data_IF_451096395319
#
_entry.id   IF_451096395319
#
_cell.length_a   1.000
_cell.length_b   1.000
_cell.length_c   1.000
_cell.angle_alpha   90.00
_cell.angle_beta   90.00
_cell.angle_gamma   90.00
#
_symmetry.space_group_name_H-M   'P 1'
#
loop_
_entity.id
_entity.type
_entity.pdbx_description
1 polymer ?
#
# COMPACT_ATOMS: atom_id res chain seq x y z
N UNK A 1 -2.39 -3.51 -12.39
CA UNK A 1 -2.17 -3.82 -10.50
C UNK A 1 -2.36 -2.62 -9.61
N UNK A 2 -0.75 -1.76 -9.80
CA UNK A 2 -1.03 -1.23 -8.77
C UNK A 2 -1.05 0.49 -8.80
N UNK A 3 -1.55 0.72 -10.03
CA UNK A 3 -1.92 1.95 -10.21
C UNK A 3 -3.29 1.90 -11.02
N UNK A 4 -4.49 0.50 -10.82
CA UNK A 4 -5.78 0.62 -11.23
C UNK A 4 -6.30 -0.27 -9.90
N UNK A 5 -7.90 0.48 -10.20
CA UNK A 5 -8.84 0.13 -9.29
C UNK A 5 -10.16 0.11 -9.89
N UNK A 6 -11.03 -0.54 -9.08
CA UNK A 6 -12.34 -0.77 -9.74
C UNK A 6 -13.01 0.61 -9.39
N UNK A 7 -14.05 1.61 -9.88
CA UNK A 7 -14.80 3.02 -9.91
C UNK A 7 -15.94 2.25 -9.74
N UNK A 8 -17.19 3.60 -9.44
CA UNK A 8 -18.41 3.14 -9.55
C UNK A 8 -18.74 2.33 -11.20
N UNK A 9 -18.28 3.48 -12.11
CA UNK A 9 -18.33 2.97 -13.77
C UNK A 9 -17.59 2.03 -14.71
N UNK A 10 -16.36 1.55 -13.93
CA UNK A 10 -15.07 1.32 -14.58
C UNK A 10 -14.36 0.03 -13.64
N UNK A 11 -14.30 -0.93 -14.17
CA UNK A 11 -13.87 -2.11 -13.28
C UNK A 11 -12.62 -2.26 -13.21
N UNK A 12 -12.04 -1.47 -14.62
CA UNK A 12 -10.17 -1.20 -14.42
C UNK A 12 -9.70 -0.18 -14.60
N UNK A 13 -10.15 1.09 -13.53
CA UNK A 13 -9.64 2.25 -14.25
C UNK A 13 -8.64 2.76 -13.63
N UNK A 14 -7.59 2.97 -14.76
CA UNK A 14 -6.59 3.89 -14.12
C UNK A 14 -6.75 5.12 -13.34
N UNK A 15 -5.78 5.01 -12.20
CA UNK A 15 -5.93 5.96 -10.86
C UNK A 15 -4.01 6.65 -10.90
N UNK A 16 -3.62 6.86 -12.02
CA UNK A 16 -2.71 7.67 -12.70
C UNK A 16 -2.41 8.05 -13.92
N UNK A 17 -1.79 9.45 -14.22
CA UNK A 17 -1.31 9.34 -15.76
C UNK A 17 -0.22 8.56 -16.00
N UNK A 18 -0.32 8.14 -17.02
CA UNK A 18 1.06 7.87 -17.66
C UNK A 18 1.35 8.16 -19.20
N UNK A 19 2.37 8.37 -19.01
CA UNK A 19 2.85 9.00 -20.35
C UNK A 19 3.93 8.18 -20.95
N UNK A 20 3.83 7.53 -22.32
CA UNK A 20 5.14 6.03 -22.42
C UNK A 20 5.11 6.59 -24.24
N UNK A 21 6.93 6.59 -23.96
CA UNK A 21 7.15 6.91 -25.18
C UNK A 21 8.11 5.51 -25.79
N UNK A 22 7.73 5.51 -27.09
CA UNK A 22 8.39 4.54 -27.85
C UNK A 22 9.81 4.64 -28.47
N UNK A 23 10.78 4.07 -28.39
CA UNK A 23 11.75 4.50 -29.43
C UNK A 23 12.19 3.24 -29.95
N UNK A 24 12.37 4.21 -31.73
CA UNK A 24 12.62 3.30 -32.79
C UNK A 24 13.97 3.53 -33.12
N UNK A 25 14.88 2.75 -34.05
CA UNK A 25 15.67 2.94 -34.64
C UNK A 25 15.65 3.87 -35.81
N UNK A 26 17.11 4.16 -36.49
CA UNK A 26 16.86 4.41 -38.62
C UNK A 26 16.39 3.60 -38.91
N UNK A 27 15.99 2.07 -38.65
CA UNK A 27 15.82 1.15 -39.36
C UNK A 27 14.08 1.05 -39.24
N UNK A 28 13.22 2.20 -38.36
CA UNK A 28 11.95 1.77 -37.82
C UNK A 28 11.85 0.77 -36.89
N UNK A 29 13.01 0.25 -36.27
CA UNK A 29 12.93 -1.07 -35.39
C UNK A 29 12.91 -0.46 -33.91
N UNK A 30 11.90 -1.11 -33.54
CA UNK A 30 11.43 -1.46 -31.55
C UNK A 30 12.81 -1.15 -31.09
N UNK A 31 13.30 -0.68 -30.69
CA UNK A 31 14.69 -0.61 -29.66
C UNK A 31 14.48 -0.50 -28.07
N UNK A 32 13.21 0.48 -27.76
CA UNK A 32 12.96 0.58 -26.12
C UNK A 32 11.66 1.12 -25.54
N UNK A 33 11.81 1.57 -24.95
CA UNK A 33 10.69 2.48 -24.07
C UNK A 33 10.59 2.80 -23.28
N UNK A 34 10.54 4.44 -23.05
CA UNK A 34 10.43 4.73 -21.40
C UNK A 34 8.54 4.86 -20.80
N UNK A 35 8.58 4.74 -19.77
CA UNK A 35 7.20 5.01 -18.75
C UNK A 35 7.05 6.46 -17.94
N UNK A 36 6.77 7.02 -18.35
CA UNK A 36 6.71 8.47 -16.97
C UNK A 36 5.33 8.04 -16.42
N UNK A 37 5.29 8.16 -14.85
CA UNK A 37 3.81 8.26 -14.48
C UNK A 37 3.59 9.37 -13.62
N UNK A 38 2.36 10.21 -13.71
CA UNK A 38 1.70 10.93 -13.07
C UNK A 38 0.94 10.75 -11.96
N UNK A 39 0.66 11.80 -10.85
CA UNK A 39 -0.73 11.90 -10.09
C UNK A 39 -1.15 10.46 -9.56
N UNK A 40 -0.58 9.63 -8.96
CA UNK A 40 -1.38 8.67 -8.03
C UNK A 40 -1.99 9.38 -7.54
N UNK A 41 -3.19 8.65 -7.53
CA UNK A 41 -4.74 8.91 -6.36
C UNK A 41 -4.03 8.20 -5.11
N UNK A 42 -2.90 8.99 -4.32
CA UNK A 42 -2.88 8.59 -3.18
C UNK A 42 -3.74 8.22 -1.97
N UNK A 43 -4.99 9.06 -2.13
CA UNK A 43 -6.05 9.21 -1.34
C UNK A 43 -6.99 7.61 -1.14
N UNK A 44 -7.21 6.79 -2.62
CA UNK A 44 -7.07 5.44 -2.57
C UNK A 44 -6.97 4.74 -1.35
N UNK A 45 -5.81 4.62 -0.98
CA UNK A 45 -4.99 3.93 -0.13
C UNK A 45 -6.26 3.58 1.06
N UNK A 46 -5.99 5.05 1.52
CA UNK A 46 -7.31 5.04 2.81
C UNK A 46 -8.38 4.68 3.01
N UNK A 47 -9.27 5.54 1.43
CA UNK A 47 -9.99 5.60 1.90
C UNK A 47 -11.20 5.16 0.46
N UNK A 48 -12.50 4.84 0.20
CA UNK A 48 -12.85 4.40 -1.00
C UNK A 48 -14.28 4.98 -0.66
N UNK A 49 -14.99 5.35 -2.17
CA UNK A 49 -16.67 5.56 -2.01
C UNK A 49 -17.29 4.46 -2.14
N UNK A 50 -18.29 4.87 -1.56
CA UNK A 50 -19.31 3.10 -1.73
C UNK A 50 -19.40 2.66 -2.71
N UNK A 51 -19.40 0.89 -3.33
CA UNK A 51 -19.63 0.68 -4.17
C UNK A 51 -17.82 0.37 -5.23
N UNK A 52 -16.89 1.32 -4.76
CA UNK A 52 -15.46 1.14 -5.02
C UNK A 52 -14.59 0.38 -4.98
N UNK A 53 -13.76 -0.26 -5.06
CA UNK A 53 -12.17 -0.85 -4.53
C UNK A 53 -11.20 0.04 -4.24
N UNK A 54 -10.02 -0.25 -3.89
CA UNK A 54 -9.01 -0.04 -3.69
C UNK A 54 -7.77 -0.54 -4.38
N UNK A 55 -6.84 -0.37 -4.98
CA UNK A 55 -5.52 -0.75 -5.75
C UNK A 55 -5.68 -2.18 -6.05
N UNK A 56 -6.10 -2.80 -7.01
CA UNK A 56 -6.01 -4.34 -7.51
C UNK A 56 -4.91 -4.91 -6.71
N UNK A 57 -3.87 -4.77 -6.86
CA UNK A 57 -2.58 -5.55 -6.29
C UNK A 57 -3.16 -5.97 -4.64
N UNK A 58 -3.55 -4.94 -3.49
CA UNK A 58 -4.43 -5.64 -2.11
C UNK A 58 -4.62 -7.22 -2.92
N UNK A 59 -5.92 -7.10 -3.46
CA UNK A 59 -7.36 -7.88 -3.75
C UNK A 59 -5.81 -9.21 -4.30
N UNK A 60 -5.56 -8.94 -5.47
CA UNK A 60 -4.57 -9.85 -5.72
C UNK A 60 -3.30 -10.77 -4.84
N UNK A 61 -2.74 -9.92 -4.13
CA UNK A 61 -2.29 -10.46 -3.44
C UNK A 61 -2.65 -11.09 -2.21
N UNK A 62 -3.76 -11.23 -1.97
CA UNK A 62 -4.76 -12.15 -1.05
C UNK A 62 -5.05 -13.45 -1.45
N UNK A 63 -5.75 -13.18 -3.59
CA UNK A 63 -6.04 -14.02 -4.06
C UNK A 63 -4.64 -14.93 -4.65
N UNK A 64 -3.71 -14.19 -4.29
CA UNK A 64 -2.34 -15.41 -4.95
C UNK A 64 -1.53 -16.00 -4.40
N UNK A 65 -1.14 -15.41 -3.54
CA UNK A 65 -0.32 -15.66 -1.91
C UNK A 65 -0.59 -17.20 -1.04
N UNK A 66 0.26 -17.78 -1.00
CA UNK A 66 -0.09 -18.85 -0.05
C UNK A 66 -0.48 -19.01 1.19
N UNK A 67 -0.64 -19.89 1.95
CA UNK A 67 -1.06 -19.62 3.22
C UNK A 67 -0.10 -19.19 4.53
N UNK A 68 1.24 -19.98 4.05
CA UNK A 68 2.05 -19.51 4.59
C UNK A 68 2.88 -18.29 4.38
N UNK A 69 3.28 -17.88 3.07
CA UNK A 69 3.09 -16.43 2.61
C UNK A 69 2.43 -15.27 3.37
N UNK A 70 1.15 -15.36 3.25
CA UNK A 70 0.27 -14.65 4.36
C UNK A 70 0.43 -14.51 5.39
N UNK A 71 0.73 -15.98 6.03
CA UNK A 71 1.40 -16.11 7.63
C UNK A 71 2.61 -14.86 8.06
N UNK A 72 3.41 -15.05 7.14
CA UNK A 72 4.43 -14.29 6.86
C UNK A 72 4.40 -13.04 7.25
N UNK A 73 3.33 -12.18 6.24
CA UNK A 73 2.72 -11.11 6.40
C UNK A 73 1.74 -10.45 7.26
N UNK A 74 1.57 -11.73 8.15
CA UNK A 74 0.49 -11.55 9.25
C UNK A 74 -0.97 -11.38 8.58
N UNK A 75 -1.20 -11.59 7.10
CA UNK A 75 -2.32 -11.54 6.42
C UNK A 75 -3.22 -12.77 6.46
N UNK A 76 -3.30 -12.95 7.62
CA UNK A 76 -4.46 -14.38 7.92
C UNK A 76 -6.28 -13.86 8.04
N UNK A 77 -6.21 -12.57 8.13
CA UNK A 77 -7.69 -12.29 8.30
C UNK A 77 -7.87 -12.50 6.71
N UNK A 78 -9.20 -12.27 6.36
CA UNK A 78 -9.92 -11.78 5.15
C UNK A 78 -9.49 -10.29 4.89
N UNK A 79 -9.23 -9.87 3.55
CA UNK A 79 -8.87 -8.61 3.09
C UNK A 79 -9.83 -8.01 3.31
N UNK A 80 -11.11 -7.92 3.34
CA UNK A 80 -12.51 -6.89 3.95
C UNK A 80 -12.03 -6.74 5.49
N UNK A 81 -11.37 -7.04 6.30
CA UNK A 81 -11.46 -6.83 7.94
C UNK A 81 -10.09 -5.88 7.99
N UNK A 82 -9.12 -5.10 7.06
CA UNK A 82 -8.37 -4.34 7.26
C UNK A 82 -8.84 -2.84 6.64
N UNK A 83 -8.58 -1.89 7.52
CA UNK A 83 -9.09 -0.80 7.89
C UNK A 83 -9.57 0.11 6.54
N UNK A 84 -8.15 -0.40 5.72
CA UNK A 84 -7.83 0.54 4.11
C UNK A 84 -8.86 -0.41 2.90
N UNK A 85 -9.29 -1.20 3.57
CA UNK A 85 -10.09 -2.68 2.23
C UNK A 85 -11.86 -2.45 2.98
N UNK A 86 -11.39 -2.20 4.09
CA UNK A 86 -12.73 -2.57 4.68
C UNK A 86 -14.06 -1.93 3.99
N UNK A 87 -14.00 -0.75 3.89
CA UNK A 87 -14.95 0.42 3.01
C UNK A 87 -15.67 0.24 1.90
N UNK A 88 -14.49 -0.35 1.22
CA UNK A 88 -14.39 -0.91 -0.12
C UNK A 88 -15.06 -2.70 -0.24
N UNK A 89 -15.63 -2.53 -1.77
CA UNK A 89 -15.88 -3.90 -2.22
C UNK A 89 -14.79 -4.83 -2.70
N UNK A 90 -14.65 -6.29 -2.37
CA UNK A 90 -13.61 -6.78 -1.89
C UNK A 90 -13.83 -7.57 -3.35
N UNK A 91 -14.93 -7.95 -3.74
CA UNK A 91 -14.97 -8.88 -4.94
C UNK A 91 -15.74 -7.98 -5.52
N UNK A 92 -15.11 -8.74 -7.26
CA UNK A 92 -15.79 -7.49 -8.52
C UNK A 92 -15.94 -9.20 -9.38
N UNK A 93 -17.37 -9.16 -9.92
CA UNK A 93 -17.78 -10.54 -10.69
C UNK A 93 -16.77 -10.92 -11.57
N UNK A 94 -16.51 -9.28 -12.50
CA UNK A 94 -15.82 -9.13 -13.46
C UNK A 94 -14.08 -9.36 -13.43
N UNK A 95 -13.66 -9.43 -12.21
CA UNK A 95 -12.30 -9.72 -12.15
C UNK A 95 -11.55 -11.10 -11.14
N UNK A 96 -10.98 -12.02 -12.24
CA UNK A 96 -10.45 -12.88 -11.35
C UNK A 96 -8.60 -12.97 -10.43
N UNK A 97 -9.05 -12.09 -8.84
CA UNK A 97 -8.13 -11.59 -8.97
C UNK A 97 -6.70 -12.78 -8.60
N UNK A 98 -6.80 -13.85 -8.97
CA UNK A 98 -5.51 -15.20 -8.27
C UNK A 98 -4.90 -15.15 -9.94
N UNK A 99 -5.90 -15.56 -11.04
CA UNK A 99 -5.09 -15.12 -12.89
C UNK A 99 -4.58 -13.66 -12.68
N UNK A 100 -5.32 -13.04 -12.10
CA UNK A 100 -4.72 -11.70 -12.65
C UNK A 100 -3.10 -11.34 -11.34
N UNK A 101 -3.42 -11.88 -10.53
CA UNK A 101 -2.08 -11.88 -9.59
C UNK A 101 -0.67 -12.79 -10.43
N UNK A 102 -1.05 -13.88 -10.84
CA UNK A 102 -0.13 -14.78 -11.73
C UNK A 102 0.22 -14.24 -12.75
N UNK A 103 -0.88 -13.23 -13.67
CA UNK A 103 -0.45 -12.31 -14.58
C UNK A 103 0.77 -11.48 -14.24
N UNK A 104 0.73 -10.44 -12.90
CA UNK A 104 1.36 -9.71 -12.39
C UNK A 104 2.97 -10.15 -12.50
N UNK A 105 2.66 -11.10 -11.71
CA UNK A 105 4.49 -12.12 -11.24
C UNK A 105 5.31 -12.55 -12.14
N UNK A 106 4.33 -13.06 -13.49
CA UNK A 106 4.37 -13.59 -14.54
C UNK A 106 5.31 -11.98 -14.85
N UNK A 107 4.40 -10.96 -15.58
CA UNK A 107 4.88 -9.71 -16.28
C UNK A 107 6.44 -9.05 -15.25
N UNK A 108 6.26 -9.22 -14.51
CA UNK A 108 7.57 -8.75 -13.50
C UNK A 108 8.37 -9.39 -13.40
N UNK A 109 8.66 -10.39 -13.81
CA UNK A 109 9.59 -11.75 -13.88
C UNK A 109 9.97 -11.09 -15.80
N UNK A 110 9.47 -10.88 -16.22
CA UNK A 110 9.64 -10.61 -17.71
C UNK A 110 10.71 -9.63 -18.03
N UNK A 111 10.40 -8.39 -17.23
CA UNK A 111 11.16 -6.79 -17.00
C UNK A 111 12.21 -6.95 -15.78
N UNK A 112 12.31 -8.64 -15.38
CA UNK A 112 13.82 -8.27 -14.75
C UNK A 112 13.81 -8.06 -12.56
N UNK A 113 12.01 -7.95 -12.92
CA UNK A 113 11.86 -7.73 -11.17
C UNK A 113 12.10 -9.14 -10.62
N UNK A 114 13.11 -9.49 -9.68
CA UNK A 114 13.46 -10.41 -9.32
C UNK A 114 12.17 -11.11 -8.20
N UNK A 115 12.17 -12.11 -8.00
CA UNK A 115 11.18 -13.14 -6.83
C UNK A 115 11.89 -12.14 -5.71
N UNK A 116 12.68 -12.06 -5.14
CA UNK A 116 13.09 -11.03 -3.99
C UNK A 116 12.24 -10.16 -3.86
N UNK A 117 12.86 -9.08 -4.73
CA UNK A 117 12.11 -7.74 -5.24
C UNK A 117 10.16 -7.51 -5.49
N UNK A 118 9.78 -9.21 -5.72
CA UNK A 118 8.13 -8.97 -5.74
C UNK A 118 8.10 -9.37 -4.19
N UNK A 119 8.78 -10.17 -3.68
CA UNK A 119 8.31 -10.26 -2.01
C UNK A 119 8.71 -9.06 -1.18
N UNK A 120 9.65 -8.01 -1.56
CA UNK A 120 9.73 -6.97 -0.59
C UNK A 120 8.57 -5.89 -0.92
N UNK A 121 7.89 -5.59 -2.51
CA UNK A 121 6.82 -5.13 -2.95
C UNK A 121 5.67 -6.06 -2.05
N UNK A 122 4.86 -6.92 -1.55
CA UNK A 122 4.35 -7.60 -1.42
C UNK A 122 4.21 -7.18 0.47
N UNK A 123 5.84 -7.27 1.15
CA UNK A 123 5.69 -7.24 2.40
C UNK A 123 5.62 -5.26 2.64
N UNK A 124 5.96 -4.29 1.64
CA UNK A 124 5.58 -2.90 1.61
C UNK A 124 3.57 -2.78 1.47
N UNK A 125 3.41 -3.86 0.84
CA UNK A 125 1.60 -3.75 0.61
C UNK A 125 1.08 -3.96 2.29
N UNK A 126 1.35 -5.09 2.66
CA UNK A 126 1.24 -5.83 4.16
C UNK A 126 1.64 -4.77 4.82
N UNK A 127 2.82 -4.46 5.20
CA UNK A 127 2.71 -2.90 5.71
C UNK A 127 1.85 -1.74 6.29
N UNK A 128 1.57 -1.47 4.97
CA UNK A 128 0.78 -0.51 4.81
C UNK A 128 -1.10 -0.73 4.91
N UNK A 129 -1.54 -2.18 5.25
CA UNK A 129 -2.47 -2.52 5.62
C UNK A 129 -2.68 -2.43 7.03
N UNK A 130 -1.48 -2.78 7.71
CA UNK A 130 -0.98 -2.46 9.16
C UNK A 130 -0.60 -1.76 9.99
N UNK A 131 -0.33 -0.58 9.20
CA UNK A 131 -0.70 0.76 9.36
C UNK A 131 -1.51 1.16 9.43
N UNK A 132 -2.97 1.09 8.43
CA UNK A 132 -3.96 1.80 8.62
C UNK A 132 -5.19 0.99 9.89
N UNK A 133 -4.39 -0.19 10.41
CA UNK A 133 -5.54 -0.89 11.73
C UNK A 133 -4.69 -0.01 12.59
N UNK A 134 -3.84 0.85 12.36
CA UNK A 134 -3.23 1.48 14.00
C UNK A 134 -4.13 2.32 14.28
N UNK A 135 -4.67 2.07 15.44
CA UNK A 135 -5.61 3.16 16.36
C UNK A 135 -4.66 3.71 17.07
N UNK A 136 -5.35 4.99 17.44
CA UNK A 136 -4.97 6.01 18.71
C UNK A 136 -6.26 5.91 20.09
N UNK A 137 -5.72 6.42 20.97
CA UNK A 137 -6.63 6.75 21.95
C UNK A 137 -6.18 7.84 23.07
N UNK A 138 -7.24 9.03 23.12
CA UNK A 138 -6.48 9.88 23.88
C UNK A 138 -6.14 10.28 25.41
N UNK A 139 -5.33 10.73 25.49
CA UNK A 139 -4.59 11.37 26.82
C UNK A 139 -5.46 12.41 27.64
N UNK A 140 -5.58 12.35 28.90
CA UNK A 140 -5.90 13.67 29.40
C UNK A 140 -4.98 14.45 29.47
N UNK A 141 -3.64 14.30 28.90
CA UNK A 141 -2.40 15.07 28.57
C UNK A 141 -2.29 15.76 27.07
N UNK A 142 -3.98 15.85 26.90
CA UNK A 142 -4.06 16.85 25.25
C UNK A 142 -3.10 16.19 24.45
N UNK A 143 -3.10 14.41 24.26
CA UNK A 143 -2.31 14.23 23.51
C UNK A 143 -2.98 12.45 22.95
N UNK A 144 -1.72 11.55 22.20
CA UNK A 144 -2.94 10.16 22.14
C UNK A 144 -1.59 9.31 22.01
N UNK A 145 -1.95 8.20 22.35
CA UNK A 145 -1.09 7.02 22.56
C UNK A 145 -1.69 5.87 21.75
N UNK A 146 -0.83 4.90 21.22
CA UNK A 146 -1.01 3.64 19.93
C UNK A 146 -2.24 2.69 21.18
N UNK A 147 -3.37 2.68 20.52
CA UNK A 147 -4.25 1.51 20.98
C UNK A 147 -4.10 0.21 20.63
N UNK A 148 -3.82 0.23 19.40
CA UNK A 148 -3.49 -1.57 18.63
C UNK A 148 -2.13 -1.56 18.54
N UNK A 149 -1.46 -2.09 19.60
CA UNK A 149 -0.12 -2.95 19.53
C UNK A 149 0.57 -3.98 18.61
N UNK A 150 -0.64 -5.00 18.49
CA UNK A 150 -0.19 -5.68 17.23
C UNK A 150 -0.28 -5.24 16.34
N UNK A 151 -0.93 -4.70 15.47
CA UNK A 151 -0.83 -3.72 14.22
C UNK A 151 0.03 -2.94 13.88
N UNK A 152 1.04 -2.04 15.09
CA UNK A 152 1.83 -1.33 14.99
C UNK A 152 3.62 -2.17 14.90
N UNK A 153 3.07 -3.52 15.99
CA UNK A 153 4.41 -4.31 16.07
C UNK A 153 4.25 -5.41 14.53
N UNK A 154 3.89 -5.61 13.68
CA UNK A 154 3.74 -5.86 12.41
C UNK A 154 4.28 -5.36 11.40
N UNK A 155 3.59 -3.92 11.36
CA UNK A 155 4.02 -3.01 10.74
C UNK A 155 5.57 -2.70 10.44
N UNK A 156 6.26 -2.80 12.00
CA UNK A 156 7.47 -2.23 12.44
C UNK A 156 8.59 -3.81 11.48
N UNK A 157 8.10 -4.85 12.19
CA UNK A 157 8.72 -6.44 11.49
C UNK A 157 8.62 -5.96 10.12
N UNK A 158 7.98 -5.84 9.42
CA UNK A 158 7.60 -5.87 8.07
C UNK A 158 8.18 -4.33 7.40
N UNK A 159 8.70 -3.44 8.20
CA UNK A 159 9.29 -2.09 7.70
C UNK A 159 10.77 -2.23 8.17
N UNK A 160 11.03 -3.41 9.01
CA UNK A 160 12.61 -3.35 9.50
C UNK A 160 12.89 -2.19 10.52
N UNK A 161 11.78 -1.75 11.48
CA UNK A 161 12.23 -0.97 12.13
C UNK A 161 11.71 -1.12 13.43
N UNK A 162 12.66 -0.52 14.99
CA UNK A 162 11.75 -0.32 15.95
C UNK A 162 10.68 -0.51 15.64
N UNK A 163 9.72 -0.95 16.97
CA UNK A 163 8.37 -0.45 17.29
C UNK A 163 8.37 0.79 17.97
N UNK A 164 9.37 1.35 19.08
CA UNK A 164 9.59 2.67 19.51
C UNK A 164 9.74 3.40 18.53
N UNK A 165 10.58 3.22 17.19
CA UNK A 165 10.26 4.59 16.13
C UNK A 165 8.82 4.55 15.37
N UNK A 166 8.77 3.63 15.37
CA UNK A 166 7.14 4.08 14.36
C UNK A 166 6.30 4.74 15.29
N UNK A 167 5.88 3.78 16.97
CA UNK A 167 5.44 4.87 18.22
C UNK A 167 5.66 6.26 17.98
N UNK A 168 6.67 6.80 18.70
CA UNK A 168 7.16 8.23 18.18
C UNK A 168 6.76 9.12 16.98
N UNK A 169 7.09 8.34 15.94
CA UNK A 169 6.76 8.61 14.74
C UNK A 169 5.14 9.08 14.33
N UNK A 170 4.29 7.91 15.07
CA UNK A 170 2.76 8.28 14.92
C UNK A 170 2.52 8.90 16.03
N UNK A 171 2.85 9.51 17.05
CA UNK A 171 2.23 10.08 18.80
C UNK A 171 2.92 11.62 18.62
N UNK A 172 4.46 11.37 17.54
CA UNK A 172 4.52 13.10 18.02
C UNK A 172 5.10 13.51 16.91
N UNK A 173 5.37 15.01 16.55
CA UNK A 173 5.72 16.10 15.84
C UNK A 173 7.32 16.64 16.31
N UNK A 174 8.06 15.86 15.21
CA UNK A 174 9.45 17.05 15.78
C UNK A 174 9.25 18.54 15.16
N UNK A 175 10.07 19.77 15.69
CA UNK A 175 9.65 20.96 15.19
C UNK A 175 11.41 20.96 15.36
N UNK A 176 11.88 22.45 14.88
CA UNK A 176 13.20 22.76 14.76
C UNK A 176 12.66 24.41 15.10
N UNK A 177 13.13 24.97 16.11
CA UNK A 177 13.43 26.86 16.09
C UNK A 177 14.44 27.56 15.19
N UNK A 178 14.10 28.47 15.30
CA UNK A 178 14.46 29.47 14.52
C UNK A 178 15.81 29.66 15.55
N UNK A 179 16.43 29.41 16.34
CA UNK A 179 17.55 29.20 17.60
C UNK A 179 18.36 27.74 17.08
N UNK A 180 17.81 27.11 16.16
CA UNK A 180 18.25 25.49 15.62
C UNK A 180 17.58 24.48 16.70
N UNK A 181 17.05 24.79 17.69
CA UNK A 181 17.02 24.00 18.79
C UNK A 181 15.48 22.82 18.71
N UNK A 182 16.35 21.64 18.36
CA UNK A 182 14.80 20.57 18.51
C UNK A 182 13.74 20.34 19.42
N UNK A 183 12.46 20.37 18.85
CA UNK A 183 11.72 19.68 20.34
C UNK A 183 10.49 19.14 19.54
N UNK A 184 10.15 17.85 20.67
CA UNK A 184 9.07 16.98 20.09
C UNK A 184 7.66 17.18 21.02
N UNK A 185 6.51 17.59 20.19
CA UNK A 185 5.52 17.82 20.35
C UNK A 185 4.72 16.78 20.16
N UNK A 186 3.59 16.17 21.30
CA UNK A 186 2.89 15.59 21.08
C UNK A 186 1.68 15.63 20.43
N UNK A 187 1.36 14.60 19.69
CA UNK A 187 0.15 14.59 18.25
C UNK A 187 -1.22 14.62 19.36
N UNK A 188 -2.28 15.16 19.10
CA UNK A 188 -3.62 14.84 19.15
C UNK A 188 -4.17 14.22 19.12
N UNK A 189 -5.10 13.21 19.16
CA UNK A 189 -6.02 12.46 18.46
C UNK A 189 -7.54 13.36 17.75
N UNK A 190 -6.97 12.97 16.21
CA UNK A 190 -8.42 14.03 15.33
C UNK A 190 -9.85 13.26 15.36
#
# INVERSE_FOLDING_TARGET
SFGNAKTVMNHNSSRFGKFTRIHFDSRNWLVGADVVTYLLEKSRVITQNSGERNYHCFYQMFAGLSKSERAELHLEKPAGSYHFLEKGIVQVAAINDSERYSDAVIAMRTIGITPEAQKGMYTLLAALLHLGDISFVPTDDDACVVGAMDSMAHAAALLQLPVATIEEALTSRTMTSMSGSIYKIPLKQQ
#
